data_IF_634654360147
#
_entry.id   IF_634654360147
#
_cell.length_a   1.000
_cell.length_b   1.000
_cell.length_c   1.000
_cell.angle_alpha   90.00
_cell.angle_beta   90.00
_cell.angle_gamma   90.00
#
_symmetry.space_group_name_H-M   'P 1'
#
loop_
_entity.id
_entity.type
_entity.pdbx_description
1 polymer ?
#
# COMPACT_ATOMS: atom_id res chain seq x y z
N UNK A 1 6.47 -9.63 -7.62
CA UNK A 1 6.40 -8.66 -6.75
C UNK A 1 7.30 -8.54 -5.54
N UNK A 2 8.52 -7.45 -5.80
CA UNK A 2 9.28 -7.60 -4.37
C UNK A 2 9.64 -6.54 -3.61
N UNK A 3 10.39 -6.28 -2.45
CA UNK A 3 10.34 -5.04 -1.90
C UNK A 3 11.50 -4.98 -0.83
N UNK A 4 11.86 -3.55 -0.98
CA UNK A 4 13.63 -3.50 -0.01
C UNK A 4 13.07 -2.52 0.47
N UNK A 5 13.42 -2.19 1.93
CA UNK A 5 13.10 -1.23 3.15
C UNK A 5 13.66 -1.59 4.21
N UNK A 6 13.79 -0.40 4.78
CA UNK A 6 14.28 -0.72 6.64
C UNK A 6 13.52 -0.02 7.37
N UNK A 7 12.93 -0.45 8.57
CA UNK A 7 11.88 -0.10 9.38
C UNK A 7 11.86 -0.68 10.99
N UNK A 8 10.35 -0.76 11.48
CA UNK A 8 10.42 -1.66 12.38
C UNK A 8 10.05 -2.95 12.25
N UNK A 9 9.93 -4.10 13.48
CA UNK A 9 8.94 -5.32 12.66
C UNK A 9 7.98 -5.21 12.42
N UNK A 10 7.12 -4.29 12.33
CA UNK A 10 5.08 -4.78 11.82
C UNK A 10 5.92 -3.78 10.44
N UNK A 11 6.84 -2.96 9.82
CA UNK A 11 6.45 -2.31 8.68
C UNK A 11 7.61 -3.45 7.37
N UNK A 12 8.26 -4.52 8.02
CA UNK A 12 8.64 -5.37 7.25
C UNK A 12 7.59 -6.60 7.29
N UNK A 13 6.93 -7.08 8.21
CA UNK A 13 6.06 -8.17 8.61
C UNK A 13 4.66 -7.45 7.62
N UNK A 14 4.23 -6.44 7.69
CA UNK A 14 3.20 -5.63 6.65
C UNK A 14 3.68 -5.63 5.24
N UNK A 15 5.01 -5.09 4.76
CA UNK A 15 5.33 -5.26 3.29
C UNK A 15 5.61 -7.05 2.95
N UNK A 16 5.97 -7.33 3.60
CA UNK A 16 6.23 -9.33 3.32
C UNK A 16 4.61 -9.38 2.91
N UNK A 17 3.81 -9.34 3.89
CA UNK A 17 2.24 -9.95 4.20
C UNK A 17 1.63 -9.67 2.60
N UNK A 18 2.15 -8.07 1.86
CA UNK A 18 1.24 -6.90 1.36
C UNK A 18 1.94 -7.75 0.30
N UNK A 19 2.67 -8.16 -0.07
CA UNK A 19 3.62 -8.79 -1.51
C UNK A 19 3.00 -10.17 -2.06
N UNK A 20 2.89 -10.82 -0.53
CA UNK A 20 2.29 -12.14 -1.19
C UNK A 20 0.97 -11.50 -0.85
N UNK A 21 -0.40 -10.98 -0.75
CA UNK A 21 -1.47 -10.71 -0.59
C UNK A 21 -1.79 -10.02 -1.94
N UNK A 22 -0.60 -9.49 -3.05
CA UNK A 22 -1.01 -8.92 -4.17
C UNK A 22 -0.60 -10.00 -5.52
N UNK A 23 0.25 -10.57 -5.29
CA UNK A 23 1.10 -11.66 -6.25
C UNK A 23 -0.19 -12.65 -6.57
N UNK A 24 -0.31 -12.14 -8.12
CA UNK A 24 -1.05 -12.79 -8.62
C UNK A 24 -2.40 -12.24 -8.94
N UNK A 25 -2.61 -11.15 -8.04
CA UNK A 25 -3.91 -10.46 -8.43
C UNK A 25 -3.63 -9.64 -9.66
N UNK A 26 -4.93 -9.11 -10.06
CA UNK A 26 -5.17 -8.21 -10.93
C UNK A 26 -4.76 -6.69 -10.73
N UNK A 27 -4.77 -5.84 -11.23
CA UNK A 27 -4.30 -4.32 -11.10
C UNK A 27 -5.17 -3.71 -10.48
N UNK A 28 -7.14 -3.87 -10.67
CA UNK A 28 -8.19 -3.81 -9.79
C UNK A 28 -8.05 -3.65 -8.48
N UNK A 29 -7.96 -5.24 -8.18
CA UNK A 29 -8.00 -5.22 -6.87
C UNK A 29 -6.57 -4.83 -6.00
N UNK A 30 -5.22 -4.64 -7.01
CA UNK A 30 -4.99 -3.88 -5.99
C UNK A 30 -4.62 -2.56 -5.14
N UNK A 31 -5.40 -1.60 -6.50
CA UNK A 31 -6.05 -0.14 -6.55
C UNK A 31 -6.90 0.10 -5.08
N UNK A 32 -8.19 -1.11 -5.31
CA UNK A 32 -9.03 -0.92 -4.28
C UNK A 32 -8.45 -1.34 -2.97
N UNK A 33 -7.24 -2.21 -2.55
CA UNK A 33 -6.63 -2.23 -1.40
C UNK A 33 -7.00 -1.38 -0.78
N UNK A 34 -7.57 -1.42 0.48
CA UNK A 34 -7.78 -0.10 2.10
C UNK A 34 -6.89 -0.41 3.42
N UNK A 35 -6.86 0.62 3.91
CA UNK A 35 -6.28 0.24 4.97
C UNK A 35 -6.73 -0.66 6.19
N UNK A 36 -8.05 -0.75 6.57
CA UNK A 36 -8.68 -1.99 6.67
C UNK A 36 -7.80 -3.58 6.14
N UNK A 37 -8.02 -4.09 5.23
CA UNK A 37 -7.66 -5.11 4.48
C UNK A 37 -6.22 -5.10 4.94
N UNK A 38 -5.33 -4.51 4.49
CA UNK A 38 -3.92 -4.60 5.56
C UNK A 38 -4.16 -4.69 7.17
N UNK A 39 -4.67 -4.16 7.86
CA UNK A 39 -5.11 -4.01 9.55
C UNK A 39 -5.70 -5.70 9.29
N UNK A 40 -6.16 -6.16 8.82
CA UNK A 40 -7.21 -7.36 8.98
C UNK A 40 -6.31 -8.23 8.61
N UNK A 41 -5.36 -8.85 7.75
CA UNK A 41 -4.12 -9.61 7.15
C UNK A 41 -3.31 -9.76 8.31
N UNK A 42 -3.15 -8.33 9.05
CA UNK A 42 -2.19 -8.21 9.72
C UNK A 42 -2.61 -9.08 11.12
N UNK A 43 -3.49 -9.09 11.15
CA UNK A 43 -4.19 -9.78 12.53
C UNK A 43 -3.98 -8.03 13.59
N UNK A 44 -4.13 -7.15 13.27
CA UNK A 44 -4.18 -6.02 14.28
C UNK A 44 -5.07 -4.55 13.64
N UNK A 45 -6.27 -4.76 15.34
CA UNK A 45 -6.94 -4.18 15.03
C UNK A 45 -7.39 -2.83 16.00
N UNK A 46 -6.23 -3.26 16.99
CA UNK A 46 -6.34 -2.18 17.69
C UNK A 46 -4.53 -1.05 17.60
N UNK A 47 -4.11 -1.02 16.82
CA UNK A 47 -2.79 0.02 16.62
C UNK A 47 -2.66 1.58 17.24
N UNK A 48 -2.53 2.09 17.87
CA UNK A 48 -2.28 3.04 18.60
C UNK A 48 -1.79 3.83 17.19
N UNK A 49 -1.89 5.78 17.15
CA UNK A 49 -1.40 5.84 16.29
C UNK A 49 0.13 6.57 15.91
N UNK A 50 0.77 5.79 16.64
CA UNK A 50 2.28 5.85 16.75
C UNK A 50 2.78 4.76 15.52
N UNK A 51 1.91 3.79 15.88
CA UNK A 51 1.90 2.03 15.54
C UNK A 51 1.71 2.18 13.70
N UNK A 52 0.43 2.70 13.67
CA UNK A 52 -0.11 2.70 12.34
C UNK A 52 0.24 2.86 11.18
N UNK A 53 1.24 4.47 11.30
CA UNK A 53 2.07 4.59 10.13
C UNK A 53 2.98 3.39 9.68
N UNK A 54 3.61 2.83 10.82
CA UNK A 54 4.38 1.80 10.07
C UNK A 54 3.59 0.56 9.88
N UNK A 55 2.48 -0.11 10.05
CA UNK A 55 1.31 -0.95 9.39
C UNK A 55 1.24 -0.33 7.71
N UNK A 56 0.37 0.87 7.31
CA UNK A 56 0.08 1.11 6.77
C UNK A 56 1.34 1.77 5.30
N UNK A 57 2.27 1.86 5.85
CA UNK A 57 3.73 2.49 4.95
C UNK A 57 3.67 1.58 3.93
N UNK A 58 3.61 0.18 3.59
CA UNK A 58 3.86 -0.47 2.71
C UNK A 58 2.72 -0.28 1.62
N UNK A 59 1.57 -0.16 1.77
CA UNK A 59 0.20 0.53 1.36
C UNK A 59 0.61 1.42 0.26
N UNK A 60 1.27 2.88 1.61
CA UNK A 60 1.18 4.06 0.83
C UNK A 60 2.12 4.10 -0.45
N UNK A 61 3.19 3.30 0.07
CA UNK A 61 4.52 2.94 -0.83
C UNK A 61 4.05 2.46 -2.15
N UNK A 62 3.48 1.42 -2.24
CA UNK A 62 2.32 0.37 -3.32
C UNK A 62 1.80 1.34 -4.11
N UNK A 63 0.95 2.16 -3.65
CA UNK A 63 -0.08 3.20 -4.03
C UNK A 63 1.04 4.18 -5.26
N UNK A 64 1.63 5.03 -4.12
CA UNK A 64 2.39 5.56 -5.02
C UNK A 64 3.54 4.92 -6.50
N UNK A 65 3.75 3.75 -6.39
CA UNK A 65 4.66 3.25 -7.45
C UNK A 65 3.65 2.93 -8.42
N UNK A 66 2.25 2.23 -8.28
CA UNK A 66 1.24 2.51 -9.04
C UNK A 66 0.80 4.04 -9.63
N UNK A 67 0.69 4.90 -8.84
CA UNK A 67 0.95 6.74 -9.49
C UNK A 67 1.98 6.59 -10.35
N UNK A 68 3.02 6.17 -10.27
CA UNK A 68 4.23 6.76 -10.87
C UNK A 68 4.24 5.65 -12.57
N UNK A 69 3.58 4.39 -12.27
CA UNK A 69 3.44 3.82 -13.59
C UNK A 69 2.64 4.05 -14.46
N UNK A 70 1.60 4.62 -14.06
CA UNK A 70 0.06 5.03 -14.48
C UNK A 70 0.43 6.05 -15.07
N UNK A 71 0.76 6.93 -14.86
CA UNK A 71 1.47 8.22 -14.85
C UNK A 71 2.35 8.01 -15.91
N UNK A 72 3.50 7.45 -16.27
CA UNK A 72 4.73 7.15 -16.60
C UNK A 72 4.30 6.88 -18.17
N UNK A 73 3.49 5.25 -17.67
CA UNK A 73 3.31 4.13 -18.61
C UNK A 73 1.74 4.45 -19.35
N UNK A 74 1.10 4.71 -18.43
CA UNK A 74 -0.09 4.78 -19.24
C UNK A 74 -0.80 6.22 -19.56
N UNK A 75 0.18 7.77 -19.20
CA UNK A 75 -0.62 8.91 -19.72
C UNK A 75 -1.54 8.99 -19.28
N UNK A 76 -2.24 7.99 -18.37
CA UNK A 76 -3.71 8.64 -17.45
C UNK A 76 -3.27 9.01 -16.40
N UNK A 77 -3.21 10.58 -16.83
CA UNK A 77 -3.16 11.46 -15.26
C UNK A 77 -4.50 11.36 -14.48
N UNK A 78 -5.79 11.12 -15.12
CA UNK A 78 -6.52 11.58 -13.98
C UNK A 78 -6.79 10.41 -13.32
N UNK A 79 -6.36 9.54 -13.37
CA UNK A 79 -6.30 8.22 -12.50
C UNK A 79 -5.26 8.49 -11.88
N UNK A 80 -4.43 8.61 -11.92
CA UNK A 80 -2.84 9.06 -11.41
C UNK A 80 -3.30 9.71 -10.22
N UNK A 81 -3.92 10.74 -10.37
CA UNK A 81 -4.09 11.93 -9.56
C UNK A 81 -5.20 11.43 -8.35
N UNK A 82 -6.14 10.66 -8.56
CA UNK A 82 -6.78 10.27 -7.32
C UNK A 82 -6.16 8.81 -7.00
N UNK A 83 -5.20 8.11 -7.47
CA UNK A 83 -4.37 6.99 -6.57
C UNK A 83 -3.47 7.95 -5.69
N UNK A 84 -2.60 9.38 -6.35
CA UNK A 84 -1.81 9.85 -5.06
C UNK A 84 -2.63 10.78 -4.14
N UNK A 85 -3.88 10.92 -4.43
CA UNK A 85 -4.79 11.79 -3.43
C UNK A 85 -4.41 10.35 -2.24
N UNK A 86 -5.14 8.94 -2.38
CA UNK A 86 -5.76 8.04 -1.51
C UNK A 86 -4.58 7.53 -0.63
N UNK A 87 -3.14 7.88 -1.59
CA UNK A 87 -2.36 7.51 -0.41
C UNK A 87 -1.48 8.58 0.34
N UNK A 88 -1.72 9.09 -0.27
CA UNK A 88 -1.45 10.61 1.10
C UNK A 88 -2.51 10.47 2.03
N UNK A 89 -3.99 10.26 2.16
CA UNK A 89 -4.60 10.32 3.38
C UNK A 89 -4.72 8.59 3.66
N UNK A 90 -3.88 7.62 3.55
CA UNK A 90 -3.78 7.07 4.58
C UNK A 90 -3.20 6.83 6.06
N UNK A 91 -2.46 8.41 6.51
CA UNK A 91 -2.02 8.56 7.54
C UNK A 91 -1.26 9.82 7.41
#
# INVERSE_FOLDING_TARGET
>A
VKFTGKGCAISQASASMLTELIMGKDFEFVKELTKEDVLENLGLHDLGPARIKCALLSLKVLKYGIYSYVSEKLKDTASADKIKEEASGLF
#
